data_IF_509636852303
#
_entry.id   IF_509636852303
#
_cell.length_a   1.000
_cell.length_b   1.000
_cell.length_c   1.000
_cell.angle_alpha   90.00
_cell.angle_beta   90.00
_cell.angle_gamma   90.00
#
_symmetry.space_group_name_H-M   'P 1'
#
loop_
_entity.id
_entity.type
_entity.pdbx_description
1 polymer ?
#
# COMPACT_ATOMS: atom_id res chain seq x y z
N UNK A 1 -4.86 -24.24 -71.00
CA UNK A 1 -4.93 -23.41 -71.03
C UNK A 1 -6.51 -23.54 -70.78
N UNK A 2 -7.33 -22.61 -69.89
CA UNK A 2 -7.17 -21.77 -68.66
C UNK A 2 -6.00 -22.60 -67.61
N UNK A 3 -6.67 -22.30 -66.47
CA UNK A 3 -7.61 -21.17 -65.65
C UNK A 3 -6.55 -21.44 -64.50
N UNK A 4 -7.12 -20.56 -63.05
CA UNK A 4 -7.31 -20.81 -61.97
C UNK A 4 -8.78 -20.66 -61.07
N UNK A 5 -9.18 -20.68 -59.93
CA UNK A 5 -8.09 -20.08 -58.81
C UNK A 5 -8.44 -21.13 -57.27
N UNK A 6 -7.40 -21.80 -56.90
CA UNK A 6 -7.78 -22.05 -55.37
C UNK A 6 -7.89 -20.97 -54.32
N UNK A 7 -8.63 -20.90 -53.50
CA UNK A 7 -8.56 -20.13 -52.65
C UNK A 7 -7.67 -20.23 -51.40
N UNK A 8 -6.66 -19.44 -50.83
CA UNK A 8 -6.12 -19.68 -49.95
C UNK A 8 -6.93 -18.80 -48.68
N UNK A 9 -7.30 -19.39 -48.06
CA UNK A 9 -7.71 -19.15 -46.14
C UNK A 9 -6.61 -19.96 -45.09
N UNK A 10 -5.74 -19.11 -44.64
CA UNK A 10 -5.50 -18.51 -43.53
C UNK A 10 -5.60 -19.06 -42.42
N UNK A 11 -5.24 -20.28 -42.06
CA UNK A 11 -5.48 -20.32 -40.48
C UNK A 11 -4.96 -19.01 -39.38
N UNK A 12 -5.73 -18.56 -38.58
CA UNK A 12 -5.34 -17.24 -37.96
C UNK A 12 -4.78 -18.27 -36.32
N UNK A 13 -3.62 -18.44 -36.56
CA UNK A 13 -3.56 -18.51 -34.66
C UNK A 13 -3.36 -17.17 -34.35
N UNK A 14 -4.44 -16.71 -33.62
CA UNK A 14 -4.14 -15.93 -32.50
C UNK A 14 -3.81 -16.49 -31.14
N UNK A 15 -2.61 -15.29 -31.13
CA UNK A 15 -2.17 -15.31 -29.85
C UNK A 15 -2.55 -14.57 -28.54
N UNK A 16 -3.26 -15.76 -28.23
CA UNK A 16 -4.26 -15.37 -26.80
C UNK A 16 -3.31 -14.98 -25.64
N UNK A 17 -2.32 -14.27 -25.92
CA UNK A 17 -1.45 -13.43 -24.95
C UNK A 17 -2.38 -12.52 -23.27
N UNK A 18 -2.18 -12.94 -22.41
CA UNK A 18 -1.76 -11.85 -21.47
C UNK A 18 -2.97 -11.10 -21.08
N UNK A 19 -4.25 -11.37 -20.92
CA UNK A 19 -4.66 -10.30 -19.80
C UNK A 19 -5.48 -10.50 -18.67
N UNK A 20 -4.77 -11.42 -18.03
CA UNK A 20 -5.24 -12.16 -16.42
C UNK A 20 -4.58 -11.00 -15.17
N UNK A 21 -5.79 -10.08 -15.39
CA UNK A 21 -5.69 -8.59 -14.76
C UNK A 21 -5.51 -9.26 -13.13
N UNK A 22 -4.63 -9.37 -12.23
CA UNK A 22 -4.45 -9.52 -11.17
C UNK A 22 -5.56 -8.91 -10.71
N UNK A 23 -6.42 -9.07 -9.79
CA UNK A 23 -7.10 -7.89 -9.24
C UNK A 23 -6.69 -7.46 -7.80
N UNK A 24 -5.30 -6.43 -7.47
CA UNK A 24 -5.28 -5.94 -6.48
C UNK A 24 -6.08 -5.10 -5.85
N UNK A 25 -6.57 -5.46 -4.51
CA UNK A 25 -7.98 -5.19 -3.67
C UNK A 25 -7.16 -4.18 -2.64
N UNK A 26 -6.75 -3.36 -3.02
CA UNK A 26 -6.53 -2.14 -1.76
C UNK A 26 -7.71 -1.33 -1.57
N UNK A 27 -8.14 -1.47 0.24
CA UNK A 27 -9.40 -1.68 0.86
C UNK A 27 -9.11 -0.53 1.69
N UNK A 28 -9.34 0.51 1.69
CA UNK A 28 -9.19 2.04 2.63
C UNK A 28 -10.44 1.63 3.68
N UNK A 29 -10.01 1.87 4.61
CA UNK A 29 -11.32 1.49 5.39
C UNK A 29 -11.71 2.85 6.10
N UNK A 30 -10.83 3.78 6.63
CA UNK A 30 -10.62 5.44 7.24
C UNK A 30 -9.65 6.07 6.63
N UNK A 31 -9.91 7.59 6.47
CA UNK A 31 -8.73 8.69 6.04
C UNK A 31 -9.74 9.98 7.06
N UNK A 32 -8.50 10.47 7.86
CA UNK A 32 -9.23 11.35 9.27
C UNK A 32 -8.40 12.54 8.67
N UNK A 33 -8.96 12.85 7.84
CA UNK A 33 -7.94 13.93 7.23
C UNK A 33 -7.49 15.15 8.69
N UNK A 34 -6.69 15.44 8.50
CA UNK A 34 -6.00 16.07 9.66
C UNK A 34 -4.78 16.95 9.38
N UNK A 35 -3.71 17.68 10.63
CA UNK A 35 -2.63 18.41 10.18
C UNK A 35 -1.16 17.27 9.79
N UNK A 36 -1.25 16.10 9.93
CA UNK A 36 -0.71 15.02 9.29
C UNK A 36 -0.62 14.43 7.31
N UNK A 37 -1.83 15.14 6.93
CA UNK A 37 -1.90 15.27 5.76
C UNK A 37 -1.74 16.72 5.22
N UNK A 38 -1.20 17.57 5.79
CA UNK A 38 -0.60 18.62 5.10
C UNK A 38 0.64 18.56 4.24
N UNK A 39 0.96 19.29 3.20
CA UNK A 39 1.95 18.80 2.51
C UNK A 39 3.04 19.07 3.20
N UNK A 40 3.27 20.22 3.95
CA UNK A 40 4.38 20.40 4.88
C UNK A 40 4.32 19.50 6.40
N UNK A 41 3.52 18.91 6.67
CA UNK A 41 3.74 17.34 7.55
C UNK A 41 4.23 16.60 6.81
N UNK A 42 3.20 16.10 6.07
CA UNK A 42 3.90 14.75 4.76
C UNK A 42 5.26 15.32 4.43
N UNK A 43 5.85 16.02 4.30
CA UNK A 43 7.38 16.48 3.99
C UNK A 43 8.26 16.11 5.02
N UNK A 44 7.35 17.09 6.49
CA UNK A 44 8.39 17.07 7.59
C UNK A 44 8.31 15.82 8.08
N UNK A 45 8.12 14.44 7.77
CA UNK A 45 7.65 13.15 8.46
C UNK A 45 8.94 12.11 7.55
N UNK A 46 8.71 13.29 6.10
CA UNK A 46 9.27 12.14 5.48
C UNK A 46 10.75 12.69 5.07
N UNK A 47 11.66 13.61 5.44
CA UNK A 47 12.45 14.42 5.37
C UNK A 47 14.27 13.74 5.59
N UNK A 48 13.49 12.91 6.99
CA UNK A 48 14.89 11.87 6.65
C UNK A 48 14.31 10.24 6.41
N UNK A 49 13.20 9.83 5.54
CA UNK A 49 12.51 9.16 5.47
C UNK A 49 11.23 9.04 6.17
N UNK A 50 10.29 7.88 6.15
CA UNK A 50 9.01 8.05 6.95
C UNK A 50 9.38 6.88 7.96
N UNK A 51 9.78 7.23 9.45
CA UNK A 51 9.26 6.13 10.62
C UNK A 51 8.34 4.85 10.50
N UNK A 52 9.13 3.88 10.36
CA UNK A 52 7.97 2.57 10.19
C UNK A 52 8.14 1.67 11.01
N UNK A 53 7.41 1.19 11.91
CA UNK A 53 6.83 0.09 12.26
C UNK A 53 6.87 -0.68 12.12
N UNK A 54 7.41 -1.68 11.69
CA UNK A 54 6.87 -3.69 11.29
C UNK A 54 6.55 -4.62 12.27
N UNK A 55 4.96 -5.31 12.14
CA UNK A 55 4.52 -6.19 13.11
C UNK A 55 4.60 -7.28 12.37
N UNK A 56 4.99 -8.23 12.17
CA UNK A 56 4.59 -9.78 11.99
C UNK A 56 5.88 -10.29 10.48
N UNK A 57 6.80 -9.42 9.82
CA UNK A 57 7.76 -9.96 8.97
C UNK A 57 8.87 -9.20 9.18
N UNK A 58 10.09 -9.18 8.59
CA UNK A 58 11.41 -8.70 8.76
C UNK A 58 11.23 -7.41 8.36
N UNK A 59 11.91 -6.12 8.93
CA UNK A 59 11.68 -4.69 9.18
C UNK A 59 12.43 -4.47 8.33
N UNK A 60 13.92 -4.70 7.86
CA UNK A 60 14.34 -4.66 6.42
C UNK A 60 14.12 -5.04 5.43
N UNK A 61 13.68 -6.29 4.73
CA UNK A 61 12.86 -6.35 3.48
C UNK A 61 11.89 -6.09 3.62
N UNK A 62 10.60 -5.44 4.58
CA UNK A 62 9.67 -4.83 4.50
C UNK A 62 9.35 -3.26 4.18
N UNK A 63 10.77 -2.89 4.12
CA UNK A 63 11.18 -0.96 3.85
C UNK A 63 11.95 -1.09 2.89
N UNK A 64 13.49 -2.28 2.37
CA UNK A 64 13.97 -1.74 1.15
C UNK A 64 13.85 -1.12 0.11
N UNK A 65 12.74 -1.36 -0.69
CA UNK A 65 12.10 -1.15 -1.91
C UNK A 65 11.21 -0.55 -2.17
N UNK A 66 10.58 -0.01 -0.86
CA UNK A 66 9.33 0.93 -0.56
C UNK A 66 9.83 2.41 -0.62
N UNK A 67 9.11 3.21 -1.14
CA UNK A 67 8.87 4.22 -1.34
C UNK A 67 7.81 5.06 -1.08
N UNK A 68 7.56 6.16 -0.60
CA UNK A 68 6.12 6.78 -0.41
C UNK A 68 5.82 7.32 -1.63
N UNK A 69 4.24 7.57 -1.75
CA UNK A 69 4.26 8.63 -3.16
C UNK A 69 4.60 9.82 -3.34
N UNK A 70 5.12 10.01 -4.60
CA UNK A 70 5.88 11.58 -4.93
C UNK A 70 5.19 13.09 -4.48
N UNK A 71 4.00 12.89 -4.16
CA UNK A 71 3.41 13.62 -3.34
C UNK A 71 3.67 13.66 -2.02
N UNK A 72 3.80 12.53 -1.76
CA UNK A 72 4.22 12.72 -0.56
C UNK A 72 5.83 12.83 0.26
N UNK A 73 6.33 13.41 -0.73
CA UNK A 73 7.99 13.59 -0.63
C UNK A 73 8.71 12.45 -1.27
N UNK A 74 7.84 11.43 -1.66
CA UNK A 74 8.77 9.98 -2.36
C UNK A 74 9.91 9.34 -1.81
N UNK A 75 10.06 9.75 -0.29
CA UNK A 75 10.85 8.92 0.65
C UNK A 75 10.97 7.67 0.76
N UNK A 76 11.99 7.05 1.35
CA UNK A 76 12.09 5.80 1.71
C UNK A 76 11.46 5.52 3.11
N UNK A 77 10.55 4.61 2.99
CA UNK A 77 10.39 4.07 4.97
C UNK A 77 11.99 3.45 5.11
N UNK A 78 11.55 3.70 6.40
CA UNK A 78 12.80 3.76 7.59
C UNK A 78 12.29 2.45 8.88
N UNK A 79 12.66 1.44 9.12
CA UNK A 79 12.42 1.15 10.17
C UNK A 79 13.10 1.32 11.27
N UNK A 80 11.90 1.58 12.31
CA UNK A 80 11.92 2.03 13.51
C UNK A 80 11.29 0.91 14.52
N UNK A 81 11.81 0.74 15.74
CA UNK A 81 11.19 0.03 17.34
C UNK A 81 9.64 0.78 17.54
N UNK A 82 8.79 -0.38 17.54
CA UNK A 82 7.73 0.02 18.03
C UNK A 82 7.76 1.24 19.69
N UNK A 83 6.65 2.19 18.93
CA UNK A 83 6.71 3.22 20.24
C UNK A 83 7.91 4.41 20.03
N UNK A 84 8.96 4.22 19.39
CA UNK A 84 9.74 5.41 19.50
C UNK A 84 9.54 6.31 18.62
N UNK A 85 8.65 6.30 17.92
CA UNK A 85 8.60 7.65 16.55
C UNK A 85 6.73 7.85 16.85
N UNK A 86 6.44 9.45 17.10
CA UNK A 86 5.44 9.95 17.23
C UNK A 86 4.64 9.30 15.82
N UNK A 87 5.06 10.45 15.06
CA UNK A 87 4.45 10.37 13.58
C UNK A 87 5.11 9.29 12.72
N UNK A 88 4.61 8.32 12.39
CA UNK A 88 4.79 7.34 11.97
C UNK A 88 3.97 6.23 11.08
N UNK A 89 4.49 5.48 9.95
CA UNK A 89 3.59 4.28 9.60
C UNK A 89 3.77 3.21 10.30
N UNK A 90 2.75 2.54 10.20
CA UNK A 90 3.19 1.07 11.18
C UNK A 90 2.51 0.11 9.85
N UNK A 91 3.29 -1.24 9.65
CA UNK A 91 2.48 -1.74 9.02
C UNK A 91 2.51 -3.67 9.53
N UNK A 92 1.31 -3.85 9.50
CA UNK A 92 0.97 -5.30 10.14
C UNK A 92 0.60 -6.42 8.46
N UNK A 93 1.34 -6.83 9.13
CA UNK A 93 1.62 -8.68 7.97
C UNK A 93 0.38 -9.78 8.79
N UNK A 94 -0.52 -10.10 7.67
CA UNK A 94 -1.43 -10.97 7.95
C UNK A 94 -2.20 -10.44 9.38
N UNK A 95 -2.49 -9.66 10.04
CA UNK A 95 -2.93 -9.00 11.04
C UNK A 95 -4.28 -10.09 11.73
N UNK A 96 -4.36 -10.08 12.86
CA UNK A 96 -5.11 -10.85 13.80
C UNK A 96 -6.02 -9.70 14.39
N UNK A 97 -7.06 -10.52 14.79
CA UNK A 97 -8.12 -9.48 15.20
C UNK A 97 -8.48 -8.57 14.19
N UNK A 98 -10.16 -8.16 14.90
CA UNK A 98 -10.69 -7.48 14.06
C UNK A 98 -10.42 -5.93 15.02
N UNK A 99 -10.02 -4.82 13.68
CA UNK A 99 -9.67 -3.59 14.57
C UNK A 99 -8.22 -3.48 14.66
N UNK A 100 -7.33 -4.29 14.46
CA UNK A 100 -5.85 -4.43 14.52
C UNK A 100 -5.15 -2.76 13.84
N UNK A 101 -5.92 -2.22 13.37
CA UNK A 101 -5.28 -1.05 12.67
C UNK A 101 -5.65 0.44 13.26
N UNK A 102 -6.64 0.09 13.94
CA UNK A 102 -7.31 0.57 14.99
C UNK A 102 -6.21 0.52 16.40
N UNK A 103 -5.55 -0.83 16.60
CA UNK A 103 -4.85 -0.44 17.77
C UNK A 103 -3.21 -0.33 17.92
N UNK A 104 -2.87 -0.43 16.26
CA UNK A 104 -1.70 -0.19 15.92
C UNK A 104 -1.25 0.90 16.48
N UNK A 105 -1.54 2.06 16.69
CA UNK A 105 -0.90 3.30 17.00
C UNK A 105 -0.40 3.44 18.73
N UNK A 106 -1.30 2.23 19.03
CA UNK A 106 -1.34 1.86 20.76
C UNK A 106 -0.44 0.83 21.08
N UNK A 107 0.04 0.19 20.17
CA UNK A 107 0.98 -0.77 20.14
C UNK A 107 0.29 -2.01 20.28
N UNK A 108 -0.89 -2.47 20.05
CA UNK A 108 -2.27 -3.41 20.54
C UNK A 108 -2.41 -3.89 19.47
N UNK A 109 -1.47 -4.13 18.12
CA UNK A 109 -1.90 -4.86 17.04
C UNK A 109 -0.80 -6.02 17.05
N UNK A 110 -1.25 -7.46 16.13
CA UNK A 110 -0.95 -8.74 16.43
C UNK A 110 -0.68 -9.32 15.20
N UNK A 111 0.30 -9.89 14.71
CA UNK A 111 0.40 -10.54 12.96
C UNK A 111 -0.22 -12.11 13.40
N UNK A 112 -0.04 -12.28 12.48
CA UNK A 112 -0.68 -13.88 12.30
C UNK A 112 0.03 -15.22 11.62
N UNK A 113 0.30 -16.26 11.13
CA UNK A 113 0.88 -17.02 10.86
C UNK A 113 0.75 -16.64 9.33
N UNK A 114 1.73 -16.29 8.23
CA UNK A 114 1.26 -16.25 6.48
C UNK A 114 0.53 -17.27 6.61
N UNK A 115 -1.01 -16.69 5.78
CA UNK A 115 -1.47 -17.11 5.18
C UNK A 115 -1.88 -17.79 3.96
N UNK A 116 -0.36 -17.40 2.69
CA UNK A 116 -0.68 -17.78 1.61
C UNK A 116 -0.96 -16.02 0.75
N UNK A 117 -0.43 -15.68 0.02
CA UNK A 117 -0.48 -14.19 -0.48
C UNK A 117 0.02 -13.41 0.39
N UNK A 118 -0.17 -11.86 0.07
CA UNK A 118 0.37 -10.87 1.01
C UNK A 118 -0.93 -10.57 1.55
N UNK A 119 -0.72 -10.40 2.83
CA UNK A 119 -2.05 -9.67 3.71
C UNK A 119 -1.53 -8.43 4.67
N UNK A 120 -1.64 -7.35 4.35
CA UNK A 120 -1.04 -6.46 5.03
C UNK A 120 -2.16 -4.80 5.14
N UNK A 121 -1.84 -4.79 6.06
CA UNK A 121 -2.84 -3.13 6.42
C UNK A 121 -1.45 -2.37 6.55
N UNK A 122 -1.84 -1.08 6.41
CA UNK A 122 -1.02 -0.04 6.72
C UNK A 122 -2.15 1.07 7.73
N UNK A 123 -1.25 1.83 8.19
CA UNK A 123 -2.00 2.70 9.27
C UNK A 123 -1.19 3.68 9.11
N UNK A 124 -1.42 4.89 9.30
CA UNK A 124 -0.36 6.65 9.67
C UNK A 124 -1.10 6.58 11.09
N UNK A 125 -0.02 6.91 11.70
CA UNK A 125 -0.16 7.19 13.61
C UNK A 125 0.38 8.89 13.32
N UNK A 126 -0.49 9.61 14.49
CA UNK A 126 0.41 10.64 15.28
C UNK A 126 0.28 10.10 16.72
N UNK A 127 1.57 10.09 17.37
CA UNK A 127 0.88 9.43 18.60
C UNK A 127 0.26 8.28 18.73
N UNK A 128 -0.78 8.07 19.35
CA UNK A 128 -1.23 6.83 19.75
C UNK A 128 -2.51 6.87 18.89
N UNK A 129 -2.38 7.86 17.59
CA UNK A 129 -4.28 7.87 16.99
C UNK A 129 -3.90 7.68 15.72
N UNK A 130 -4.49 6.90 15.28
CA UNK A 130 -4.73 6.33 13.73
C UNK A 130 -5.18 7.37 12.98
N UNK A 131 -5.02 8.31 11.76
CA UNK A 131 -5.12 9.44 11.25
C UNK A 131 -5.24 8.54 9.82
N UNK A 132 -5.48 7.61 9.24
CA UNK A 132 -5.48 6.38 8.22
C UNK A 132 -5.78 5.20 8.15
N UNK A 133 -6.15 4.30 7.61
CA UNK A 133 -5.97 3.20 7.73
C UNK A 133 -6.47 2.47 6.28
N UNK A 134 -5.79 1.39 5.41
CA UNK A 134 -5.81 0.86 4.67
C UNK A 134 -5.19 -0.65 4.96
N UNK A 135 -5.99 -2.04 4.08
CA UNK A 135 -5.52 -3.10 4.29
C UNK A 135 -5.66 -3.53 2.51
N UNK A 136 -4.16 -4.14 2.26
CA UNK A 136 -4.06 -4.90 1.05
C UNK A 136 -4.25 -6.48 1.41
N UNK A 137 -4.59 -6.93 0.22
CA UNK A 137 -4.62 -8.61 -0.19
C UNK A 137 -4.38 -8.99 -1.64
N UNK A 138 -3.25 -9.72 -1.69
CA UNK A 138 -2.77 -9.82 -2.89
C UNK A 138 -2.28 -11.53 -2.77
N UNK A 139 -3.29 -12.14 -3.38
CA UNK A 139 -2.82 -13.82 -3.27
C UNK A 139 -1.59 -14.45 -4.12
N UNK A 140 -1.44 -13.69 -5.27
CA UNK A 140 -0.38 -13.80 -5.98
C UNK A 140 1.34 -13.89 -5.14
N UNK A 141 1.36 -12.38 -4.64
CA UNK A 141 2.74 -11.99 -3.57
C UNK A 141 3.14 -12.66 -2.64
N UNK A 142 4.32 -13.46 -2.54
CA UNK A 142 4.35 -14.37 -1.18
C UNK A 142 4.79 -13.25 -0.18
N UNK A 143 5.41 -12.06 -0.16
CA UNK A 143 5.42 -11.19 0.94
C UNK A 143 6.85 -10.46 0.46
N UNK A 144 7.23 -9.29 1.15
CA UNK A 144 8.66 -8.52 1.20
C UNK A 144 9.61 -9.37 0.50
N UNK A 145 10.32 -8.84 -0.77
CA UNK A 145 10.70 -8.97 -1.83
C UNK A 145 10.60 -9.99 -2.71
N UNK A 146 9.03 -10.10 -2.92
CA UNK A 146 8.73 -11.13 -3.68
C UNK A 146 8.38 -10.02 -5.16
N UNK A 147 8.05 -10.45 -6.56
CA UNK A 147 7.83 -10.07 -7.54
C UNK A 147 5.91 -9.33 -7.11
N UNK A 148 5.65 -7.84 -7.34
CA UNK A 148 4.91 -7.25 -7.44
C UNK A 148 4.53 -6.94 -5.56
N UNK A 149 5.71 -7.31 -5.22
CA UNK A 149 5.68 -6.27 -3.45
C UNK A 149 5.56 -5.27 -3.87
N UNK A 150 6.60 -4.58 -4.22
CA UNK A 150 6.70 -3.41 -4.06
C UNK A 150 5.40 -2.07 -4.98
N UNK A 151 4.39 -3.01 -6.00
CA UNK A 151 3.64 -2.90 -6.72
C UNK A 151 2.18 -2.41 -5.82
N UNK A 152 1.76 -3.61 -4.76
CA UNK A 152 0.78 -3.85 -3.92
C UNK A 152 1.10 -2.71 -2.70
N UNK A 153 2.31 -2.73 -2.35
CA UNK A 153 2.67 -1.35 -1.32
C UNK A 153 2.52 -0.05 -1.62
N UNK A 154 2.77 -0.26 -3.29
CA UNK A 154 2.67 1.44 -3.78
C UNK A 154 1.08 1.75 -4.00
N UNK A 155 0.56 0.92 -4.11
CA UNK A 155 -1.41 0.95 -3.96
C UNK A 155 -1.64 1.68 -2.83
N UNK A 156 -1.15 0.85 -2.23
CA UNK A 156 -1.82 0.93 -0.38
C UNK A 156 -1.43 1.92 0.11
N UNK A 157 -0.11 2.65 -0.42
CA UNK A 157 0.47 3.83 0.60
C UNK A 157 -0.38 4.59 -0.77
N UNK A 158 -0.50 4.79 -1.72
CA UNK A 158 -1.23 5.99 -2.98
C UNK A 158 -2.65 5.48 -2.32
N UNK A 159 -3.50 4.63 -1.10
CA UNK A 159 -4.75 5.24 -0.90
C UNK A 159 -4.98 5.83 0.53
N UNK A 160 -3.98 5.01 1.30
CA UNK A 160 -3.55 6.17 2.94
C UNK A 160 -3.24 7.36 2.93
N UNK A 161 -2.40 7.58 1.81
CA UNK A 161 -2.07 9.04 1.85
C UNK A 161 -2.31 9.93 0.02
N UNK A 162 -3.99 9.97 0.04
CA UNK A 162 -4.29 10.19 -1.07
C UNK A 162 -3.61 11.54 -1.48
N UNK A 163 -3.28 12.33 -2.42
CA UNK A 163 -3.12 13.33 -3.17
C UNK A 163 -3.77 14.22 -2.81
N UNK A 164 -3.17 15.34 -1.65
CA UNK A 164 -3.86 16.68 -1.47
C UNK A 164 -4.76 17.36 -2.47
N UNK A 165 -4.40 17.13 -3.91
CA UNK A 165 -5.39 17.52 -4.81
C UNK A 165 -7.20 17.24 -4.21
N UNK A 166 -7.35 16.10 -4.13
CA UNK A 166 -8.49 15.62 -3.68
C UNK A 166 -9.36 16.27 -2.20
N UNK A 167 -9.28 17.48 -1.82
CA UNK A 167 -10.33 18.70 -1.11
C UNK A 167 -10.02 19.89 -1.35
N UNK A 168 -9.65 20.67 -1.88
CA UNK A 168 -10.11 22.09 -1.63
C UNK A 168 -11.85 22.61 -1.84
N UNK A 169 -12.68 20.96 -1.28
CA UNK A 169 -14.01 21.51 -1.03
C UNK A 169 -14.27 21.23 0.59
N UNK A 170 -15.28 21.81 1.00
CA UNK A 170 -15.79 21.84 2.39
C UNK A 170 -15.15 21.88 3.52
N UNK A 171 -14.62 22.74 3.96
CA UNK A 171 -14.30 23.71 5.45
C UNK A 171 -16.14 23.90 5.17
N UNK A 172 -16.75 23.32 6.28
CA UNK A 172 -17.95 24.20 6.52
C UNK A 172 -18.17 25.29 6.92
N UNK A 173 -18.91 25.98 6.00
CA UNK A 173 -18.89 27.93 6.72
C UNK A 173 -19.75 27.86 8.37
N UNK A 174 -19.16 28.85 8.69
CA UNK A 174 -19.64 29.55 10.11
C UNK A 174 -21.33 30.18 9.77
#
# INVERSE_FOLDING_TARGET
MPSTTGTRRATVLAAALLMSGCATNATVSDVRWSRVYSEDALQAMSAGGMATEVIGANAEDATRDIRLPAHAGGAKLVPVQPGTARDRLVLVFDPRGAGAARTACMGGAASGAPAGGLKVTAVLCDGTVARAYGTQTVAAVSGPGAPGYAEAMRELLGAILPPSAIRRFEQPKP
#
